data_IF_189446792293
#
_entry.id   IF_189446792293
#
_cell.length_a   1.000
_cell.length_b   1.000
_cell.length_c   1.000
_cell.angle_alpha   90.00
_cell.angle_beta   90.00
_cell.angle_gamma   90.00
#
_symmetry.space_group_name_H-M   'P 1'
#
loop_
_entity.id
_entity.type
_entity.pdbx_description
1 polymer ?
#
# COMPACT_ATOMS: atom_id res chain seq x y z
N UNK A 1 3.28 -22.21 -25.85
CA UNK A 1 1.86 -22.00 -25.69
C UNK A 1 1.91 -20.57 -24.56
N UNK A 2 1.82 -19.78 -24.31
CA UNK A 2 2.41 -18.49 -23.72
C UNK A 2 0.71 -18.56 -23.23
N UNK A 3 0.38 -19.33 -21.16
CA UNK A 3 -1.04 -18.98 -21.09
C UNK A 3 -0.93 -17.68 -20.56
N UNK A 4 -1.51 -16.49 -20.91
CA UNK A 4 -1.61 -15.61 -20.41
C UNK A 4 -2.63 -15.99 -19.38
N UNK A 5 -2.48 -15.83 -17.69
CA UNK A 5 -3.28 -15.81 -16.83
C UNK A 5 -4.00 -14.65 -17.44
N UNK A 6 -5.46 -14.36 -16.64
CA UNK A 6 -6.06 -13.17 -16.42
C UNK A 6 -5.46 -12.32 -15.62
N UNK A 7 -5.06 -11.20 -15.80
CA UNK A 7 -4.57 -10.34 -14.88
C UNK A 7 -5.83 -10.44 -14.35
N UNK A 8 -6.03 -10.98 -13.51
CA UNK A 8 -7.13 -10.57 -12.38
C UNK A 8 -6.63 -8.93 -11.58
N UNK A 9 -7.20 -7.80 -12.22
CA UNK A 9 -6.92 -6.68 -11.33
C UNK A 9 -7.53 -6.54 -10.04
N UNK A 10 -5.81 -6.78 -9.14
CA UNK A 10 -6.45 -6.73 -7.50
C UNK A 10 -6.95 -5.25 -7.26
N UNK A 11 -7.73 -5.59 -6.78
CA UNK A 11 -8.86 -4.76 -6.46
C UNK A 11 -8.66 -4.11 -4.77
N UNK A 12 -7.96 -4.46 -4.39
CA UNK A 12 -7.31 -4.70 -3.27
C UNK A 12 -6.03 -5.10 -2.28
N UNK A 13 -5.56 -5.02 -1.37
CA UNK A 13 -4.27 -5.45 -1.19
C UNK A 13 -4.01 -5.54 0.30
N UNK A 14 -4.01 -7.04 0.88
CA UNK A 14 -3.27 -6.48 2.11
C UNK A 14 -1.80 -6.17 2.67
N UNK A 15 -1.46 -5.58 3.96
CA UNK A 15 0.33 -4.91 3.71
C UNK A 15 0.90 -6.03 3.83
N UNK A 16 0.85 -7.18 3.67
CA UNK A 16 2.32 -7.94 3.28
C UNK A 16 2.15 -7.94 1.57
N UNK A 17 1.80 -8.24 0.94
CA UNK A 17 1.48 -8.13 -0.66
C UNK A 17 1.15 -6.57 -1.05
N UNK A 18 0.94 -5.53 -0.65
CA UNK A 18 1.32 -4.26 -0.84
C UNK A 18 2.58 -4.00 -0.79
N UNK A 19 3.63 -4.07 0.43
CA UNK A 19 4.63 -4.08 0.75
C UNK A 19 5.67 -5.12 -0.08
N UNK A 20 5.30 -6.12 -0.43
CA UNK A 20 6.05 -6.69 -1.66
C UNK A 20 5.90 -6.06 -3.08
N UNK A 21 3.98 -5.74 -3.37
CA UNK A 21 4.01 -5.34 -4.42
C UNK A 21 4.92 -3.74 -4.94
N UNK A 22 5.06 -3.21 -3.94
CA UNK A 22 5.58 -2.02 -4.35
C UNK A 22 7.46 -1.56 -3.89
N UNK A 23 7.85 -2.56 -3.20
CA UNK A 23 8.99 -3.32 -2.56
C UNK A 23 9.29 -2.50 -1.57
N UNK A 24 8.44 -2.05 -0.87
CA UNK A 24 8.94 -1.73 0.42
C UNK A 24 8.77 -2.21 1.69
N UNK A 25 9.52 -2.08 2.75
CA UNK A 25 9.20 -3.00 4.17
C UNK A 25 7.18 -3.16 5.06
N UNK A 26 6.36 -3.79 5.23
CA UNK A 26 5.90 -3.90 5.80
C UNK A 26 5.23 -2.94 6.86
N UNK A 27 6.68 -2.80 7.58
CA UNK A 27 6.86 -1.57 8.98
C UNK A 27 6.18 0.00 8.50
N UNK A 28 7.11 0.31 7.07
CA UNK A 28 6.95 1.43 6.26
C UNK A 28 5.54 1.31 6.14
N UNK A 29 4.51 0.15 5.77
CA UNK A 29 3.25 0.59 5.24
C UNK A 29 2.63 0.37 6.50
N UNK A 30 2.82 0.20 7.78
CA UNK A 30 2.52 -0.05 9.10
C UNK A 30 2.07 1.54 9.28
N UNK A 31 3.57 2.26 8.85
CA UNK A 31 3.49 3.27 9.62
C UNK A 31 2.61 4.18 8.53
N UNK A 32 3.07 4.15 7.48
CA UNK A 32 1.78 5.06 6.54
C UNK A 32 0.16 5.27 6.90
N UNK A 33 -0.08 3.72 6.95
CA UNK A 33 -1.76 3.96 7.69
C UNK A 33 -1.59 4.40 9.01
N UNK A 34 -0.54 4.20 10.29
CA UNK A 34 -0.81 4.41 11.13
C UNK A 34 -0.82 6.60 11.30
N UNK A 35 0.11 6.65 10.46
CA UNK A 35 0.31 8.22 10.58
C UNK A 35 -1.00 8.95 9.38
N UNK A 36 -2.01 8.17 9.08
CA UNK A 36 -3.00 8.76 8.28
C UNK A 36 -2.60 9.24 6.83
N UNK A 37 -1.35 8.93 6.39
CA UNK A 37 -1.08 9.16 4.76
C UNK A 37 -1.70 7.75 3.81
N UNK A 38 -1.76 6.65 4.23
CA UNK A 38 -2.40 5.89 3.41
C UNK A 38 -3.31 4.95 3.51
N UNK A 39 -4.46 5.27 3.29
CA UNK A 39 -5.88 5.12 3.75
C UNK A 39 -6.18 3.63 3.73
N UNK A 40 -6.46 2.63 4.67
CA UNK A 40 -6.53 1.35 5.43
C UNK A 40 -8.05 1.01 5.41
N UNK A 41 -8.94 0.31 4.84
CA UNK A 41 -10.30 -0.12 5.51
C UNK A 41 -9.96 -1.45 6.08
N UNK A 42 -10.73 -1.63 7.50
CA UNK A 42 -10.71 -2.28 8.88
C UNK A 42 -12.09 -2.70 8.92
N UNK A 43 -12.42 -3.96 7.90
CA UNK A 43 -13.32 -4.98 7.84
C UNK A 43 -13.96 -5.25 9.10
N UNK A 44 -13.75 -5.38 10.14
CA UNK A 44 -13.73 -5.40 11.55
C UNK A 44 -13.63 -4.68 12.45
N UNK A 45 -14.33 -4.54 13.31
CA UNK A 45 -14.06 -3.22 14.56
C UNK A 45 -13.00 -4.47 15.34
N UNK A 46 -13.01 -6.11 15.26
CA UNK A 46 -12.21 -6.65 16.40
C UNK A 46 -10.80 -6.31 15.73
N UNK A 47 -10.27 -5.50 15.24
CA UNK A 47 -8.49 -4.92 14.56
C UNK A 47 -7.90 -5.80 13.52
N UNK A 48 -8.75 -6.57 12.84
CA UNK A 48 -7.86 -7.64 12.24
C UNK A 48 -7.08 -6.82 10.32
N UNK A 49 -6.70 -7.85 9.90
CA UNK A 49 -6.05 -7.34 9.10
C UNK A 49 -6.38 -6.01 7.41
N UNK A 50 -5.80 -4.67 7.91
CA UNK A 50 -6.29 -3.40 6.97
C UNK A 50 -6.21 -4.05 5.38
N UNK A 51 -7.32 -3.70 5.33
CA UNK A 51 -6.81 -3.93 3.70
C UNK A 51 -7.09 -2.54 2.72
N UNK A 52 -5.86 -2.78 2.02
CA UNK A 52 -5.50 -1.32 1.07
C UNK A 52 -5.96 -1.61 -0.31
N UNK A 53 -7.51 -0.21 -0.70
CA UNK A 53 -7.48 -0.59 -1.79
C UNK A 53 -6.49 -0.23 -3.16
N UNK A 54 -6.65 -0.24 -3.95
CA UNK A 54 -6.23 0.07 -5.42
C UNK A 54 -5.86 1.39 -5.30
N UNK A 55 -6.87 2.04 -5.38
CA UNK A 55 -6.99 3.52 -5.42
C UNK A 55 -6.29 4.52 -4.53
N UNK A 56 -6.86 3.82 -2.98
CA UNK A 56 -5.73 4.49 -1.96
C UNK A 56 -4.28 4.40 -2.40
N UNK A 57 -4.15 3.34 -2.89
CA UNK A 57 -2.29 2.33 -2.81
C UNK A 57 -2.00 3.46 -3.92
N UNK A 58 -2.37 3.81 -4.91
CA UNK A 58 -1.93 4.48 -5.90
C UNK A 58 -2.20 5.93 -5.71
N UNK A 59 -3.03 6.26 -5.03
CA UNK A 59 -3.19 7.93 -4.55
C UNK A 59 -1.69 8.03 -3.25
N UNK A 60 -1.61 7.28 -2.49
CA UNK A 60 -0.45 7.44 -1.70
C UNK A 60 1.04 7.60 -2.09
N UNK A 61 1.31 6.25 -3.08
CA UNK A 61 2.28 6.73 -3.99
C UNK A 61 2.09 7.87 -4.98
N UNK A 62 1.04 8.08 -5.51
CA UNK A 62 1.84 9.73 -6.15
C UNK A 62 1.57 11.35 -5.25
N UNK A 63 1.69 10.88 -3.73
CA UNK A 63 1.37 12.10 -2.84
C UNK A 63 2.70 11.41 -1.96
N UNK A 64 3.65 10.78 -2.54
CA UNK A 64 5.13 9.86 -2.42
C UNK A 64 6.40 11.51 -2.45
N UNK A 65 6.89 12.45 -1.68
CA UNK A 65 7.74 13.17 -1.44
C UNK A 65 8.69 12.57 -2.60
N UNK A 66 8.94 13.51 -3.57
CA UNK A 66 9.57 13.60 -4.80
C UNK A 66 11.40 13.51 -3.99
N UNK A 67 11.54 14.81 -3.14
CA UNK A 67 12.59 14.48 -2.34
C UNK A 67 12.78 14.17 -1.36
N UNK A 68 13.73 13.40 -0.58
CA UNK A 68 14.88 12.82 0.16
C UNK A 68 14.55 13.81 1.59
N UNK A 69 13.61 13.29 2.42
CA UNK A 69 13.64 13.88 3.69
C UNK A 69 15.30 14.28 4.54
N UNK A 70 15.83 15.28 4.54
CA UNK A 70 17.19 15.70 4.69
C UNK A 70 18.47 15.69 4.08
N UNK A 71 17.38 16.62 2.73
CA UNK A 71 18.25 17.13 2.04
C UNK A 71 18.46 18.58 1.79
N UNK A 72 18.10 19.06 2.75
CA UNK A 72 18.56 20.41 3.20
C UNK A 72 19.77 20.88 4.22
N UNK A 73 21.17 21.04 3.53
CA UNK A 73 21.96 21.36 4.11
C UNK A 73 22.04 22.71 4.63
#
# INVERSE_FOLDING_TARGET
MMMHAPNLERFAYSIPNFATTVDVSEDTVRKAINDGALKARYPTEAGRKPIIFREDAIEWLQNLPTEKPGAAA
#
